data_IF_293349107876
#
_entry.id   IF_293349107876
#
_cell.length_a   1.000
_cell.length_b   1.000
_cell.length_c   1.000
_cell.angle_alpha   90.00
_cell.angle_beta   90.00
_cell.angle_gamma   90.00
#
_symmetry.space_group_name_H-M   'P 1'
#
loop_
_entity.id
_entity.type
_entity.pdbx_description
1 polymer ?
#
# COMPACT_ATOMS: atom_id res chain seq x y z
N UNK A 1 146.71 -154.21 -51.10
CA UNK A 1 145.38 -153.22 -51.22
C UNK A 1 144.33 -153.19 -49.84
N UNK A 2 144.73 -154.52 -48.62
CA UNK A 2 143.44 -154.13 -47.76
C UNK A 2 144.64 -153.37 -46.67
N UNK A 3 145.45 -152.84 -47.12
CA UNK A 3 146.56 -151.63 -45.54
C UNK A 3 145.75 -150.40 -46.17
N UNK A 4 146.22 -150.40 -47.14
CA UNK A 4 145.33 -148.62 -47.52
C UNK A 4 143.85 -148.31 -47.65
N UNK A 5 143.03 -149.45 -47.33
CA UNK A 5 142.01 -149.01 -46.77
C UNK A 5 141.52 -148.76 -45.40
N UNK A 6 142.56 -149.32 -44.46
CA UNK A 6 142.36 -149.58 -43.34
C UNK A 6 142.66 -148.57 -42.82
N UNK A 7 143.85 -147.40 -43.29
CA UNK A 7 144.28 -146.30 -43.22
C UNK A 7 143.71 -145.38 -43.28
N UNK A 8 143.29 -145.49 -44.41
CA UNK A 8 141.88 -144.33 -45.25
C UNK A 8 140.55 -144.27 -44.05
N UNK A 9 140.30 -145.74 -43.60
CA UNK A 9 139.31 -145.83 -42.48
C UNK A 9 139.67 -145.53 -41.13
N UNK A 10 140.64 -145.21 -40.71
CA UNK A 10 141.23 -144.95 -39.55
C UNK A 10 141.44 -143.25 -39.65
N UNK A 11 142.31 -142.71 -40.89
CA UNK A 11 142.07 -141.11 -40.68
C UNK A 11 140.59 -140.89 -41.34
N UNK A 12 140.01 -141.15 -41.51
CA UNK A 12 138.48 -140.89 -41.44
C UNK A 12 137.64 -140.74 -40.41
N UNK A 13 138.05 -142.11 -39.34
CA UNK A 13 137.23 -142.19 -37.76
C UNK A 13 137.81 -141.25 -37.23
N UNK A 14 139.08 -140.86 -37.08
CA UNK A 14 140.08 -139.32 -36.69
C UNK A 14 139.35 -138.37 -36.47
N UNK A 15 139.42 -137.89 -37.85
CA UNK A 15 138.53 -137.10 -38.52
C UNK A 15 136.99 -136.46 -38.31
N UNK A 16 135.83 -137.67 -38.39
CA UNK A 16 135.01 -137.65 -37.59
C UNK A 16 134.98 -137.57 -35.89
N UNK A 17 135.78 -138.18 -35.15
CA UNK A 17 135.86 -138.01 -34.02
C UNK A 17 136.58 -137.07 -33.47
N UNK A 18 137.60 -135.89 -33.92
CA UNK A 18 137.84 -134.72 -33.60
C UNK A 18 136.37 -133.80 -33.79
N UNK A 19 135.64 -133.69 -35.56
CA UNK A 19 135.15 -133.15 -35.65
C UNK A 19 133.47 -132.94 -34.40
N UNK A 20 133.31 -134.07 -34.00
CA UNK A 20 132.26 -134.26 -33.16
C UNK A 20 132.66 -133.71 -31.69
N UNK A 21 134.46 -134.01 -31.20
CA UNK A 21 134.88 -132.92 -29.77
C UNK A 21 134.39 -131.51 -30.16
N UNK A 22 134.73 -131.17 -31.66
CA UNK A 22 134.77 -129.71 -31.70
C UNK A 22 132.77 -129.37 -31.77
N UNK A 23 132.22 -129.90 -32.78
CA UNK A 23 130.98 -129.64 -33.40
C UNK A 23 130.01 -128.94 -31.41
N UNK A 24 130.46 -129.56 -30.29
CA UNK A 24 129.39 -128.75 -29.23
C UNK A 24 129.93 -127.52 -28.72
N UNK A 25 131.49 -127.11 -29.00
CA UNK A 25 132.03 -126.11 -28.65
C UNK A 25 131.22 -124.78 -29.72
N UNK A 26 131.85 -125.18 -31.01
CA UNK A 26 130.65 -124.65 -31.86
C UNK A 26 129.70 -123.91 -32.04
N UNK A 27 128.64 -125.31 -31.70
CA UNK A 27 127.00 -125.23 -31.41
C UNK A 27 126.66 -124.15 -30.40
N UNK A 28 127.43 -124.16 -29.13
CA UNK A 28 127.19 -123.38 -27.98
C UNK A 28 127.65 -121.95 -28.36
N UNK A 29 128.57 -121.48 -28.92
CA UNK A 29 128.96 -120.26 -29.59
C UNK A 29 128.02 -119.52 -30.82
N UNK A 30 127.48 -120.43 -31.41
CA UNK A 30 126.32 -120.02 -32.65
C UNK A 30 125.23 -119.80 -31.70
N UNK A 31 124.75 -120.50 -30.42
CA UNK A 31 123.66 -120.45 -29.80
C UNK A 31 123.62 -119.26 -29.07
N UNK A 32 124.51 -118.84 -28.57
CA UNK A 32 124.86 -117.52 -27.82
C UNK A 32 124.88 -115.95 -28.53
N UNK A 33 125.76 -116.18 -29.77
CA UNK A 33 125.41 -115.12 -30.94
C UNK A 33 124.23 -115.05 -31.43
N UNK A 34 123.52 -116.09 -31.43
CA UNK A 34 122.07 -116.11 -32.13
C UNK A 34 121.14 -115.31 -31.02
N UNK A 35 121.05 -115.54 -29.65
CA UNK A 35 120.43 -115.18 -28.75
C UNK A 35 120.81 -113.73 -28.58
N UNK A 36 122.16 -113.00 -28.41
CA UNK A 36 122.40 -112.18 -28.38
C UNK A 36 122.08 -111.11 -29.45
N UNK A 37 122.40 -111.45 -30.48
CA UNK A 37 122.07 -110.78 -31.51
C UNK A 37 120.14 -110.80 -31.81
N UNK A 38 119.46 -111.97 -31.49
CA UNK A 38 117.83 -111.43 -31.28
C UNK A 38 117.51 -110.86 -30.45
N UNK A 39 117.96 -110.98 -29.25
CA UNK A 39 117.65 -109.71 -28.18
C UNK A 39 118.34 -108.06 -28.39
N UNK A 40 119.11 -107.88 -29.68
CA UNK A 40 119.70 -107.11 -29.90
C UNK A 40 118.72 -106.14 -31.03
N UNK A 41 118.31 -107.16 -31.65
CA UNK A 41 117.52 -106.84 -33.36
C UNK A 41 115.53 -106.88 -33.09
N UNK A 42 115.18 -107.48 -32.00
CA UNK A 42 113.85 -107.49 -31.61
C UNK A 42 113.60 -106.39 -30.74
N UNK A 43 112.42 -105.81 -31.11
CA UNK A 43 112.83 -104.21 -30.70
C UNK A 43 111.84 -103.85 -29.69
N UNK A 44 111.31 -104.49 -28.64
CA UNK A 44 110.88 -104.94 -27.53
C UNK A 44 110.39 -105.89 -26.77
N UNK A 45 110.60 -105.72 -25.32
CA UNK A 45 110.82 -107.58 -24.35
C UNK A 45 109.44 -107.32 -24.37
N UNK A 46 108.34 -108.74 -23.86
CA UNK A 46 107.31 -108.72 -23.98
C UNK A 46 106.76 -107.88 -22.83
N UNK A 47 107.51 -107.49 -21.73
CA UNK A 47 107.47 -107.03 -20.47
C UNK A 47 107.01 -105.18 -21.06
N UNK A 48 107.34 -104.86 -22.52
CA UNK A 48 107.51 -103.73 -22.93
C UNK A 48 106.32 -103.62 -23.95
N UNK A 49 105.84 -104.43 -24.45
CA UNK A 49 104.55 -104.41 -24.96
C UNK A 49 103.34 -104.93 -24.16
N UNK A 50 103.26 -104.97 -23.06
CA UNK A 50 102.18 -105.19 -22.42
C UNK A 50 102.18 -103.65 -21.71
N UNK A 51 103.45 -103.37 -21.37
CA UNK A 51 103.14 -101.67 -20.94
C UNK A 51 103.20 -100.55 -21.86
N UNK A 52 103.66 -100.85 -23.06
CA UNK A 52 102.75 -100.18 -24.26
C UNK A 52 101.18 -100.11 -24.56
N UNK A 53 100.91 -101.20 -24.31
CA UNK A 53 99.26 -101.68 -24.55
C UNK A 53 98.58 -100.89 -23.55
N UNK A 54 99.40 -101.45 -22.37
CA UNK A 54 98.40 -100.75 -21.32
C UNK A 54 98.25 -99.41 -21.41
N UNK A 55 99.71 -98.44 -21.18
CA UNK A 55 99.84 -97.10 -21.39
C UNK A 55 98.46 -96.86 -22.59
N UNK A 56 98.35 -97.64 -23.73
CA UNK A 56 97.38 -96.89 -24.91
C UNK A 56 96.26 -96.63 -24.55
N UNK A 57 95.41 -98.08 -23.58
CA UNK A 57 95.03 -98.37 -22.80
C UNK A 57 94.55 -97.57 -21.75
N UNK A 58 95.19 -96.89 -21.02
CA UNK A 58 95.41 -95.30 -20.25
C UNK A 58 95.04 -94.48 -20.73
N UNK A 59 96.01 -94.10 -22.13
CA UNK A 59 95.68 -92.60 -22.65
C UNK A 59 94.34 -92.79 -23.41
N UNK A 60 93.24 -93.73 -24.29
CA UNK A 60 92.21 -93.91 -24.61
C UNK A 60 91.21 -93.83 -23.65
N UNK A 61 91.64 -94.56 -22.21
CA UNK A 61 90.76 -94.46 -21.21
C UNK A 61 90.81 -92.53 -20.89
N UNK A 62 92.04 -92.06 -20.67
CA UNK A 62 92.33 -90.84 -19.75
C UNK A 62 91.23 -89.57 -21.27
N UNK A 63 91.32 -89.79 -22.45
CA UNK A 63 90.61 -88.98 -23.41
C UNK A 63 89.28 -89.38 -23.74
N UNK A 64 88.91 -90.74 -23.45
CA UNK A 64 87.75 -90.57 -23.23
C UNK A 64 86.74 -90.38 -21.94
N UNK A 65 87.39 -90.44 -20.99
CA UNK A 65 86.87 -89.39 -19.77
C UNK A 65 86.85 -88.06 -19.93
N UNK A 66 87.93 -87.60 -20.55
CA UNK A 66 88.17 -86.09 -20.62
C UNK A 66 87.44 -85.49 -21.79
N UNK A 67 86.68 -86.28 -22.97
CA UNK A 67 85.63 -85.75 -23.60
C UNK A 67 84.56 -86.40 -22.82
N UNK A 68 84.02 -87.38 -22.34
CA UNK A 68 82.85 -87.54 -21.65
C UNK A 68 82.42 -86.46 -20.98
N UNK A 69 84.03 -86.07 -19.75
CA UNK A 69 83.52 -84.87 -18.87
C UNK A 69 83.33 -83.48 -19.68
N UNK A 70 83.63 -83.26 -20.51
CA UNK A 70 84.06 -81.83 -21.11
C UNK A 70 82.39 -82.42 -22.10
N UNK A 71 81.62 -82.87 -22.76
CA UNK A 71 80.32 -83.19 -23.06
C UNK A 71 79.76 -83.26 -22.23
N UNK A 72 79.95 -83.65 -21.12
CA UNK A 72 78.55 -83.61 -19.92
C UNK A 72 78.71 -81.79 -19.21
N UNK A 73 79.86 -80.95 -19.26
CA UNK A 73 79.93 -79.90 -18.48
C UNK A 73 79.68 -78.89 -20.10
N UNK A 74 79.29 -79.21 -21.40
CA UNK A 74 78.56 -78.89 -22.52
C UNK A 74 77.10 -79.02 -22.32
N UNK A 75 76.85 -80.62 -22.17
CA UNK A 75 75.41 -80.49 -21.72
C UNK A 75 75.03 -80.02 -20.75
N UNK A 76 75.48 -79.34 -19.60
CA UNK A 76 75.13 -78.57 -18.23
C UNK A 76 74.80 -77.27 -18.71
N UNK A 77 75.64 -76.99 -19.28
CA UNK A 77 75.88 -75.61 -19.88
C UNK A 77 74.22 -75.22 -20.53
N UNK A 78 74.45 -76.17 -21.74
CA UNK A 78 73.41 -75.88 -22.90
C UNK A 78 72.18 -76.14 -21.95
N UNK A 79 71.74 -76.92 -21.29
CA UNK A 79 70.64 -77.25 -20.40
C UNK A 79 70.00 -75.52 -19.46
N UNK A 80 71.28 -75.09 -18.90
CA UNK A 80 71.54 -73.94 -17.74
C UNK A 80 71.25 -72.30 -19.42
N UNK A 81 71.31 -72.39 -20.59
CA UNK A 81 70.93 -71.58 -21.16
C UNK A 81 69.67 -71.75 -21.85
N UNK A 82 69.44 -73.21 -21.72
CA UNK A 82 67.81 -73.62 -22.08
C UNK A 82 66.97 -72.49 -21.26
N UNK A 83 67.16 -73.01 -19.94
CA UNK A 83 65.96 -72.75 -18.67
C UNK A 83 66.82 -71.28 -18.32
N UNK A 84 67.75 -70.58 -19.04
CA UNK A 84 67.79 -69.21 -18.66
C UNK A 84 67.07 -68.51 -20.11
N UNK A 85 66.83 -69.09 -21.09
CA UNK A 85 66.41 -68.70 -22.38
C UNK A 85 64.42 -68.79 -21.95
N UNK A 86 64.66 -69.73 -21.31
CA UNK A 86 62.86 -69.97 -21.03
C UNK A 86 62.33 -69.04 -20.20
N UNK A 87 63.26 -68.64 -19.14
CA UNK A 87 62.82 -67.64 -18.07
C UNK A 87 62.60 -66.51 -18.83
N UNK A 88 63.56 -66.16 -19.32
CA UNK A 88 63.46 -64.89 -20.28
C UNK A 88 62.74 -64.51 -21.62
N UNK A 89 61.91 -65.81 -22.16
CA UNK A 89 60.86 -65.81 -22.85
C UNK A 89 59.54 -65.54 -22.04
N UNK A 90 59.42 -66.02 -20.77
CA UNK A 90 57.82 -66.07 -19.87
C UNK A 90 58.25 -64.09 -19.62
N UNK A 91 59.40 -64.32 -18.95
CA UNK A 91 59.32 -62.45 -18.38
C UNK A 91 58.99 -61.61 -19.82
N UNK A 92 59.55 -62.00 -20.94
CA UNK A 92 59.02 -60.86 -21.87
C UNK A 92 57.45 -61.31 -22.50
N UNK A 93 56.89 -62.60 -22.32
CA UNK A 93 55.82 -62.32 -22.14
C UNK A 93 54.83 -61.99 -21.21
N UNK A 94 55.26 -62.14 -19.80
CA UNK A 94 54.95 -61.18 -18.53
C UNK A 94 54.83 -59.55 -18.47
N UNK A 95 55.50 -59.38 -19.32
CA UNK A 95 56.46 -57.58 -19.98
C UNK A 95 55.09 -57.23 -21.02
N UNK A 96 54.91 -58.18 -21.98
CA UNK A 96 54.19 -57.64 -23.02
C UNK A 96 52.58 -57.28 -22.74
N UNK A 97 52.30 -58.98 -21.48
CA UNK A 97 50.87 -58.43 -21.19
C UNK A 97 50.64 -57.19 -20.56
N UNK A 98 51.68 -56.83 -19.70
CA UNK A 98 51.56 -55.72 -18.60
C UNK A 98 51.52 -54.28 -19.62
N UNK A 99 52.18 -54.68 -20.60
CA UNK A 99 52.01 -53.25 -21.30
C UNK A 99 50.71 -52.84 -22.21
N UNK A 100 50.27 -54.15 -22.79
CA UNK A 100 49.36 -54.03 -23.58
C UNK A 100 48.11 -53.63 -22.47
N UNK A 101 47.78 -54.24 -21.51
CA UNK A 101 47.13 -53.75 -20.03
C UNK A 101 47.12 -52.57 -20.16
N UNK A 102 48.56 -52.28 -19.60
CA UNK A 102 48.43 -50.50 -19.66
C UNK A 102 48.45 -49.59 -20.60
N UNK A 103 48.36 -49.94 -22.17
CA UNK A 103 47.81 -49.42 -23.22
C UNK A 103 46.36 -49.31 -23.06
N UNK A 104 45.71 -50.18 -23.14
CA UNK A 104 44.34 -50.56 -23.18
C UNK A 104 43.89 -49.41 -21.77
N UNK A 105 44.48 -49.38 -20.35
CA UNK A 105 44.17 -48.10 -19.36
C UNK A 105 44.47 -46.95 -19.70
N UNK A 106 45.55 -46.38 -20.81
CA UNK A 106 45.87 -45.24 -20.90
C UNK A 106 44.68 -44.83 -22.74
N UNK A 107 44.14 -46.00 -22.95
CA UNK A 107 43.18 -45.67 -23.94
C UNK A 107 41.54 -45.34 -23.58
N UNK A 108 41.41 -46.10 -22.47
CA UNK A 108 39.86 -46.08 -21.64
C UNK A 108 40.19 -44.74 -20.84
N UNK A 109 41.27 -44.57 -20.12
CA UNK A 109 41.27 -42.90 -19.86
C UNK A 109 41.88 -41.49 -20.47
N UNK A 110 41.63 -41.90 -22.13
CA UNK A 110 41.81 -41.31 -23.11
C UNK A 110 40.46 -41.02 -23.38
N UNK A 111 39.42 -41.83 -23.59
CA UNK A 111 38.13 -42.21 -23.85
C UNK A 111 37.61 -41.27 -23.06
N UNK A 112 37.70 -41.19 -21.71
CA UNK A 112 36.97 -40.62 -20.42
C UNK A 112 37.49 -39.06 -20.12
N UNK A 113 38.87 -38.80 -20.51
CA UNK A 113 39.38 -37.25 -20.56
C UNK A 113 38.61 -36.44 -22.05
N UNK A 114 38.64 -37.34 -23.10
CA UNK A 114 37.81 -36.40 -24.05
C UNK A 114 36.21 -36.69 -23.81
N UNK A 115 35.23 -37.74 -22.96
CA UNK A 115 33.93 -37.34 -22.97
C UNK A 115 34.20 -36.04 -21.21
N UNK A 116 34.92 -35.88 -20.90
CA UNK A 116 34.94 -34.67 -19.63
C UNK A 116 35.22 -33.32 -20.38
N UNK A 117 36.00 -33.57 -21.39
CA UNK A 117 36.64 -32.28 -22.68
C UNK A 117 35.41 -31.46 -23.24
N UNK A 118 34.52 -33.28 -23.67
CA UNK A 118 32.94 -33.04 -24.20
C UNK A 118 31.69 -32.29 -23.20
N UNK A 119 32.04 -32.89 -22.39
CA UNK A 119 31.25 -32.20 -20.86
C UNK A 119 31.50 -31.05 -20.75
N UNK A 120 32.33 -30.33 -20.52
CA UNK A 120 32.79 -29.18 -20.29
C UNK A 120 32.75 -28.04 -21.08
N UNK A 121 32.67 -28.49 -22.30
CA UNK A 121 31.72 -27.76 -23.68
C UNK A 121 30.71 -27.43 -23.74
N UNK A 122 29.86 -28.52 -23.44
CA UNK A 122 28.43 -28.17 -23.26
C UNK A 122 28.13 -27.49 -22.26
N UNK A 123 28.48 -27.08 -21.16
CA UNK A 123 28.63 -26.44 -20.06
C UNK A 123 28.87 -25.31 -19.86
N UNK A 124 30.13 -25.40 -20.88
CA UNK A 124 30.68 -23.73 -21.27
C UNK A 124 29.44 -22.65 -22.25
N UNK A 125 28.91 -23.96 -23.13
CA UNK A 125 28.03 -23.11 -24.21
C UNK A 125 26.67 -23.11 -23.16
N UNK A 126 26.14 -23.60 -22.27
CA UNK A 126 25.27 -23.53 -21.48
C UNK A 126 25.17 -22.21 -20.56
N UNK A 127 26.25 -21.94 -19.89
CA UNK A 127 26.63 -20.59 -19.19
C UNK A 127 26.67 -19.70 -19.77
N UNK A 128 27.67 -19.66 -21.21
CA UNK A 128 26.91 -18.33 -22.58
C UNK A 128 25.78 -18.40 -22.67
N UNK A 129 25.08 -19.31 -22.79
CA UNK A 129 23.59 -19.14 -23.16
C UNK A 129 22.27 -18.30 -21.87
N UNK A 130 23.07 -18.92 -20.54
CA UNK A 130 22.31 -18.75 -19.27
C UNK A 130 23.11 -16.78 -19.38
N UNK A 131 24.09 -16.87 -19.84
CA UNK A 131 24.76 -15.25 -19.34
C UNK A 131 24.27 -14.30 -20.20
N UNK A 132 23.98 -14.67 -22.08
CA UNK A 132 23.03 -13.67 -22.93
C UNK A 132 21.50 -13.60 -22.20
N UNK A 133 21.06 -14.90 -22.13
CA UNK A 133 19.24 -14.57 -21.42
C UNK A 133 19.21 -13.56 -20.40
N UNK A 134 20.69 -13.61 -19.36
CA UNK A 134 20.45 -12.56 -18.13
C UNK A 134 20.51 -11.60 -18.28
N UNK A 135 21.39 -11.18 -19.64
CA UNK A 135 21.69 -9.66 -20.14
C UNK A 135 20.49 -9.29 -20.33
N UNK A 136 19.70 -10.13 -21.31
CA UNK A 136 18.40 -9.73 -22.12
C UNK A 136 17.78 -9.12 -21.01
N UNK A 137 17.27 -10.01 -19.90
CA UNK A 137 16.73 -9.76 -18.47
C UNK A 137 16.66 -8.39 -18.23
N UNK A 138 18.45 -8.92 -17.59
CA UNK A 138 18.76 -7.22 -17.59
C UNK A 138 18.56 -5.95 -18.08
N UNK A 139 18.60 -5.66 -19.10
CA UNK A 139 17.83 -4.85 -20.21
C UNK A 139 16.88 -4.69 -19.91
N UNK A 140 15.67 -5.43 -20.24
CA UNK A 140 14.10 -5.55 -19.89
C UNK A 140 13.66 -5.02 -18.80
N UNK A 141 14.22 -6.03 -17.71
CA UNK A 141 14.15 -5.24 -16.13
C UNK A 141 14.29 -3.14 -16.22
N UNK A 142 15.66 -2.93 -16.91
CA UNK A 142 15.81 -1.48 -16.55
C UNK A 142 14.88 -1.18 -17.34
N UNK A 143 14.40 -1.34 -18.71
CA UNK A 143 13.58 -0.92 -19.59
C UNK A 143 12.33 -0.27 -18.86
N UNK A 144 11.85 -1.67 -17.71
CA UNK A 144 10.67 -1.43 -17.16
C UNK A 144 10.82 -0.55 -16.21
N UNK A 145 11.50 -1.14 -15.32
CA UNK A 145 11.77 0.35 -14.08
C UNK A 145 11.69 1.71 -14.89
N UNK A 146 12.31 1.91 -15.76
CA UNK A 146 12.15 3.30 -16.82
C UNK A 146 10.87 3.63 -16.81
N UNK A 147 10.02 2.36 -18.17
CA UNK A 147 8.78 2.84 -17.62
C UNK A 147 7.98 2.91 -16.59
N UNK A 148 8.08 2.59 -15.59
CA UNK A 148 7.27 2.74 -14.26
C UNK A 148 7.56 4.29 -13.68
N UNK A 149 8.76 4.46 -13.59
CA UNK A 149 9.26 5.71 -13.23
C UNK A 149 8.33 6.62 -13.66
N UNK A 150 8.54 6.41 -15.50
CA UNK A 150 7.56 7.47 -16.03
C UNK A 150 6.14 7.49 -15.89
N UNK A 151 5.46 5.83 -15.69
CA UNK A 151 4.12 6.17 -15.50
C UNK A 151 4.39 6.15 -13.44
N UNK A 152 5.24 6.46 -13.23
CA UNK A 152 4.72 7.20 -11.15
C UNK A 152 4.47 8.44 -11.82
N UNK A 153 5.57 9.49 -12.62
CA UNK A 153 5.27 10.88 -12.62
C UNK A 153 4.36 11.41 -13.54
N UNK A 154 3.63 10.43 -14.61
CA UNK A 154 2.26 10.41 -15.68
C UNK A 154 0.98 10.68 -13.88
N UNK A 155 1.44 10.09 -13.39
CA UNK A 155 0.41 9.57 -12.28
C UNK A 155 -0.01 10.73 -11.10
N UNK A 156 1.44 10.95 -10.54
CA UNK A 156 1.99 12.53 -10.00
C UNK A 156 0.68 13.66 -10.67
N UNK A 157 1.52 13.86 -11.71
CA UNK A 157 0.58 15.14 -12.42
C UNK A 157 -0.69 15.12 -12.12
N UNK A 158 -1.19 13.73 -12.57
CA UNK A 158 -2.89 13.50 -12.91
C UNK A 158 -3.51 13.71 -11.67
N UNK A 159 -2.65 13.38 -10.77
CA UNK A 159 -3.42 13.41 -9.11
C UNK A 159 -3.34 14.76 -8.83
N UNK A 160 -2.35 15.75 -9.13
CA UNK A 160 -1.89 17.35 -8.79
C UNK A 160 -2.99 18.09 -9.70
N UNK A 161 -3.25 17.92 -10.96
CA UNK A 161 -4.56 18.34 -11.58
C UNK A 161 -6.00 18.06 -11.17
N UNK A 162 -5.98 16.78 -10.35
CA UNK A 162 -7.06 16.71 -9.64
C UNK A 162 -7.73 17.26 -8.70
N UNK A 163 -6.47 17.28 -7.76
CA UNK A 163 -6.43 17.90 -6.68
C UNK A 163 -6.18 19.46 -6.82
N UNK A 164 -6.07 20.12 -8.22
CA UNK A 164 -6.69 21.27 -8.65
C UNK A 164 -7.95 21.51 -9.04
N UNK A 165 -8.21 20.78 -9.68
CA UNK A 165 -10.19 21.09 -9.86
C UNK A 165 -10.68 20.62 -8.89
N UNK A 166 -10.18 19.63 -7.89
CA UNK A 166 -11.03 19.82 -6.36
C UNK A 166 -11.19 21.28 -5.85
N UNK A 167 -10.49 21.39 -6.02
CA UNK A 167 -9.95 23.25 -5.07
C UNK A 167 -10.75 24.16 -5.50
N UNK A 168 -10.69 24.18 -7.32
CA UNK A 168 -11.66 24.93 -8.29
C UNK A 168 -13.24 24.48 -7.93
N UNK A 169 -13.34 23.25 -7.69
CA UNK A 169 -14.89 22.82 -7.78
C UNK A 169 -15.22 23.31 -6.11
N UNK A 170 -14.34 23.05 -5.19
CA UNK A 170 -14.91 23.65 -4.02
C UNK A 170 -14.65 25.71 -3.91
N UNK A 171 -14.14 26.11 -4.73
CA UNK A 171 -13.84 27.18 -4.78
C UNK A 171 -15.12 27.78 -5.24
N UNK A 172 -15.95 27.26 -6.34
CA UNK A 172 -17.24 27.67 -7.04
C UNK A 172 -18.63 27.33 -6.25
N UNK A 173 -18.31 26.01 -5.94
CA UNK A 173 -19.20 25.77 -4.63
C UNK A 173 -19.65 26.48 -3.65
N UNK A 174 -18.28 27.25 -2.70
CA UNK A 174 -18.51 28.39 -2.00
C UNK A 174 -19.17 29.56 -2.22
N UNK A 175 -18.36 29.56 -3.89
CA UNK A 175 -19.58 31.28 -4.64
C UNK A 175 -20.74 31.11 -4.92
N UNK A 176 -21.08 29.62 -5.15
CA UNK A 176 -22.41 29.42 -4.96
C UNK A 176 -23.04 29.48 -4.13
N UNK A 177 -23.30 29.22 -2.93
CA UNK A 177 -23.50 29.30 -1.08
C UNK A 177 -23.66 30.89 -1.22
N UNK A 178 -22.21 31.74 -1.39
CA UNK A 178 -22.56 32.97 -0.90
C UNK A 178 -23.82 33.85 -2.17
N UNK A 179 -23.45 33.26 -3.31
CA UNK A 179 -24.70 33.93 -4.57
C UNK A 179 -25.90 33.47 -3.70
N UNK A 180 -26.50 32.40 -3.25
CA UNK A 180 -27.50 31.84 -2.44
C UNK A 180 -28.23 32.87 -1.42
N UNK A 181 -26.85 32.57 -0.37
CA UNK A 181 -26.92 33.79 0.87
C UNK A 181 -27.23 35.17 0.21
N UNK A 182 -26.62 35.83 -0.96
CA UNK A 182 -27.22 37.17 -1.36
C UNK A 182 -28.30 37.08 -1.64
N UNK A 183 -28.73 35.90 -2.43
CA UNK A 183 -30.21 36.27 -3.25
C UNK A 183 -31.36 35.74 -1.78
N UNK A 184 -30.89 35.07 -1.29
CA UNK A 184 -32.04 35.39 -0.23
C UNK A 184 -31.99 36.44 0.95
N UNK A 185 -30.79 37.27 1.03
CA UNK A 185 -30.90 38.45 1.86
C UNK A 185 -31.18 39.67 0.55
N UNK A 186 -31.71 39.59 -0.66
CA UNK A 186 -32.67 40.36 -1.10
C UNK A 186 -33.73 39.95 -1.41
N UNK A 187 -34.54 38.85 -1.61
CA UNK A 187 -35.76 38.34 -1.06
C UNK A 187 -36.27 39.08 -0.12
N UNK A 188 -35.35 39.12 0.98
CA UNK A 188 -35.71 39.15 2.49
C UNK A 188 -36.18 40.79 2.26
N UNK A 189 -34.61 42.09 2.04
CA UNK A 189 -35.03 43.14 1.66
C UNK A 189 -36.31 43.40 1.31
N UNK A 190 -36.30 42.72 -0.30
CA UNK A 190 -38.06 42.68 -1.23
C UNK A 190 -39.08 42.86 -0.30
N UNK A 191 -39.26 41.38 0.29
CA UNK A 191 -40.33 41.20 1.26
C UNK A 191 -40.55 42.32 2.28
N UNK A 192 -39.71 42.95 2.85
CA UNK A 192 -39.78 43.58 4.44
C UNK A 192 -40.07 45.30 3.52
N UNK A 193 -39.29 45.89 2.06
CA UNK A 193 -39.73 46.60 1.74
C UNK A 193 -41.35 46.34 1.23
N UNK A 194 -41.84 45.63 0.58
CA UNK A 194 -43.16 45.51 0.14
C UNK A 194 -44.36 45.45 1.10
N UNK A 195 -44.16 45.09 2.72
CA UNK A 195 -44.42 45.07 3.98
C UNK A 195 -44.32 46.14 4.01
N UNK A 196 -43.25 46.98 4.12
CA UNK A 196 -43.19 48.50 4.36
C UNK A 196 -44.56 49.22 3.37
N UNK A 197 -44.09 48.99 2.03
CA UNK A 197 -44.88 49.96 1.36
C UNK A 197 -46.58 49.59 1.43
N UNK A 198 -47.41 48.04 1.57
CA UNK A 198 -48.39 48.11 1.95
C UNK A 198 -48.45 49.11 3.56
N UNK A 199 -48.01 48.40 3.96
CA UNK A 199 -48.42 49.39 5.50
C UNK A 199 -48.03 51.20 5.37
N UNK A 200 -47.38 51.75 4.42
CA UNK A 200 -47.67 53.01 3.52
C UNK A 200 -48.73 53.56 3.12
N UNK A 201 -49.38 52.26 2.25
CA UNK A 201 -50.32 51.95 1.86
C UNK A 201 -51.93 52.46 2.21
N UNK A 202 -51.76 51.52 3.78
CA UNK A 202 -53.07 51.48 4.75
C UNK A 202 -52.64 53.33 5.72
N UNK A 203 -51.82 53.71 5.52
CA UNK A 203 -51.30 54.67 6.20
C UNK A 203 -52.24 56.31 5.28
N UNK A 204 -51.89 55.74 4.01
CA UNK A 204 -52.30 56.59 2.96
C UNK A 204 -53.44 56.80 3.27
N UNK A 205 -54.38 55.38 2.93
CA UNK A 205 -55.66 55.47 3.15
C UNK A 205 -56.55 56.03 4.00
N UNK A 206 -55.86 55.96 5.27
CA UNK A 206 -56.26 55.96 6.63
C UNK A 206 -56.64 57.82 6.41
N UNK A 207 -55.20 58.34 6.06
CA UNK A 207 -55.37 59.36 5.85
C UNK A 207 -56.46 60.18 5.02
N UNK A 208 -56.58 59.43 3.57
CA UNK A 208 -57.60 60.14 2.91
C UNK A 208 -58.76 59.79 3.73
N UNK A 209 -58.93 58.81 4.19
CA UNK A 209 -60.33 58.65 4.77
C UNK A 209 -60.71 60.03 5.55
N UNK A 210 -59.90 59.75 6.64
CA UNK A 210 -59.88 61.10 7.61
C UNK A 210 -59.89 62.79 6.86
N UNK A 211 -59.04 62.63 5.80
CA UNK A 211 -59.29 63.97 5.19
C UNK A 211 -60.77 64.30 4.75
N UNK A 212 -61.30 62.93 3.83
CA UNK A 212 -62.41 62.86 3.44
C UNK A 212 -63.48 62.83 4.37
N UNK A 213 -63.55 62.79 5.26
CA UNK A 213 -64.26 62.94 7.15
C UNK A 213 -63.92 64.51 7.66
N UNK A 214 -62.95 65.12 7.32
CA UNK A 214 -62.60 66.36 7.33
C UNK A 214 -63.48 67.23 6.77
N UNK A 215 -63.02 66.94 5.24
CA UNK A 215 -63.75 67.68 4.24
C UNK A 215 -65.64 67.96 4.37
N UNK A 216 -66.11 66.44 4.33
CA UNK A 216 -67.50 66.32 5.15
C UNK A 216 -68.02 67.51 6.29
N UNK A 217 -67.51 67.32 7.09
CA UNK A 217 -66.89 68.04 8.61
C UNK A 217 -67.24 69.81 7.81
N UNK A 218 -66.29 70.28 7.37
CA UNK A 218 -65.92 71.33 7.07
C UNK A 218 -67.17 72.01 5.70
N UNK A 219 -67.43 70.88 5.07
CA UNK A 219 -68.85 71.63 4.16
C UNK A 219 -69.93 71.56 5.33
N UNK A 220 -70.42 70.93 6.12
CA UNK A 220 -71.64 70.82 7.48
C UNK A 220 -71.31 72.00 7.57
N UNK A 221 -70.24 72.55 7.75
CA UNK A 221 -69.93 73.77 9.17
C UNK A 221 -70.19 74.71 7.52
N UNK A 222 -69.91 74.79 6.96
CA UNK A 222 -70.42 75.80 6.13
C UNK A 222 -71.45 76.08 5.49
N UNK A 223 -72.30 74.84 5.28
CA UNK A 223 -74.07 74.56 5.08
C UNK A 223 -74.22 75.10 6.42
N UNK A 224 -74.14 75.09 7.34
CA UNK A 224 -74.76 75.78 8.79
C UNK A 224 -74.06 77.21 9.35
N UNK A 225 -73.00 77.59 8.79
CA UNK A 225 -72.41 78.90 8.22
C UNK A 225 -73.46 79.49 7.18
N UNK A 226 -74.25 79.47 6.44
CA UNK A 226 -74.38 79.65 5.19
C UNK A 226 -76.16 79.83 5.85
N UNK A 227 -76.64 79.08 6.58
CA UNK A 227 -77.75 78.86 6.91
C UNK A 227 -77.92 80.01 8.03
N UNK A 228 -77.02 79.78 8.95
CA UNK A 228 -76.95 80.70 9.70
C UNK A 228 -77.11 82.31 9.57
N UNK A 229 -76.10 82.74 8.05
CA UNK A 229 -75.85 84.03 7.63
C UNK A 229 -77.21 84.33 7.28
N UNK A 230 -78.16 83.10 6.36
CA UNK A 230 -79.27 83.41 5.65
C UNK A 230 -80.67 83.60 6.93
N UNK A 231 -80.57 82.84 8.39
CA UNK A 231 -81.12 83.48 9.05
C UNK A 231 -81.12 85.19 9.61
N UNK A 232 -80.09 85.19 9.63
CA UNK A 232 -79.21 86.51 10.59
C UNK A 232 -79.81 87.35 8.99
N UNK A 233 -79.14 87.11 7.36
CA UNK A 233 -79.90 87.89 6.58
C UNK A 233 -81.53 87.90 6.71
N UNK A 234 -82.05 87.12 6.98
CA UNK A 234 -83.76 87.31 7.45
C UNK A 234 -84.47 88.55 8.70
N UNK A 235 -82.95 87.89 9.65
CA UNK A 235 -83.40 89.05 10.95
C UNK A 235 -83.35 90.74 10.41
N UNK A 236 -82.22 90.61 9.71
CA UNK A 236 -81.20 91.68 9.01
C UNK A 236 -82.76 92.20 8.53
N UNK A 237 -83.31 91.64 7.33
CA UNK A 237 -84.68 92.12 6.58
C UNK A 237 -85.95 92.07 7.55
N UNK A 238 -86.16 91.74 8.65
CA UNK A 238 -86.98 91.50 9.68
C UNK A 238 -86.77 93.09 10.41
N UNK A 239 -85.56 93.16 10.74
CA UNK A 239 -85.41 94.65 11.54
C UNK A 239 -85.34 95.83 10.58
N UNK A 240 -84.84 95.23 9.56
CA UNK A 240 -85.40 96.70 7.94
C UNK A 240 -86.62 97.11 8.04
N UNK A 241 -87.49 95.74 7.81
CA UNK A 241 -89.06 95.96 7.76
C UNK A 241 -89.89 96.27 9.07
N UNK A 242 -89.46 95.83 10.15
CA UNK A 242 -89.69 96.39 11.17
C UNK A 242 -89.03 98.07 11.98
N UNK A 243 -87.64 98.52 11.36
CA UNK A 243 -87.20 99.55 11.54
C UNK A 243 -88.30 100.43 10.26
N UNK A 244 -88.75 99.81 8.86
CA UNK A 244 -89.44 100.89 8.03
C UNK A 244 -91.02 101.33 8.65
N UNK A 245 -91.12 99.74 9.22
CA UNK A 245 -92.51 99.98 10.09
C UNK A 245 -92.57 100.91 11.24
N UNK A 246 -91.31 101.10 12.30
CA UNK A 246 -90.89 102.20 12.91
C UNK A 246 -90.66 103.42 12.55
N UNK A 247 -89.97 103.81 11.41
CA UNK A 247 -90.17 104.78 10.43
C UNK A 247 -91.33 105.58 9.92
N UNK A 248 -92.58 104.52 9.38
CA UNK A 248 -94.00 104.99 9.25
C UNK A 248 -94.55 105.46 10.24
N UNK A 249 -94.28 104.07 11.64
CA UNK A 249 -94.74 104.66 13.06
C UNK A 249 -94.90 105.82 13.42
N UNK A 250 -93.10 105.91 13.36
CA UNK A 250 -92.85 107.37 13.58
C UNK A 250 -92.75 108.73 13.01
N UNK A 251 -93.52 108.22 11.63
CA UNK A 251 -94.05 109.42 10.84
C UNK A 251 -95.39 109.34 10.81
N UNK A 252 -95.97 108.49 10.81
CA UNK A 252 -96.94 108.30 12.10
C UNK A 252 -97.35 109.20 13.13
N UNK A 253 -96.78 109.16 13.77
CA UNK A 253 -96.44 109.55 15.27
C UNK A 253 -96.24 110.98 14.69
N UNK A 254 -94.94 111.39 13.83
CA UNK A 254 -95.09 113.25 13.34
C UNK A 254 -95.84 113.44 13.15
N UNK A 255 -97.07 112.84 12.15
CA UNK A 255 -98.23 113.38 11.37
C UNK A 255 -98.97 113.20 12.68
N UNK A 256 -99.63 112.76 13.25
CA UNK A 256 -100.37 112.70 14.45
C UNK A 256 -99.86 113.90 15.48
N UNK A 257 -98.27 114.00 15.64
CA UNK A 257 -97.75 115.16 16.53
C UNK A 257 -97.72 116.66 16.04
N UNK A 258 -97.25 116.39 14.39
CA UNK A 258 -98.52 118.06 13.72
C UNK A 258 -100.16 118.28 14.28
N UNK A 259 -100.56 117.12 14.21
CA UNK A 259 -101.84 116.64 13.85
C UNK A 259 -102.24 117.51 16.04
N UNK A 260 -101.36 116.90 16.41
CA UNK A 260 -101.54 117.12 18.32
C UNK A 260 -101.12 118.54 18.50
N UNK A 261 -99.86 119.09 17.76
CA UNK A 261 -99.10 119.99 18.34
C UNK A 261 -100.29 121.23 18.47
N UNK A 262 -101.08 121.17 17.09
CA UNK A 262 -102.00 122.06 17.21
C UNK A 262 -103.65 122.28 18.25
N UNK A 263 -103.12 121.20 19.21
CA UNK A 263 -103.88 121.42 20.13
C UNK A 263 -103.52 121.22 21.56
N UNK A 264 -102.97 122.33 21.61
CA UNK A 264 -102.19 123.13 23.30
C UNK A 264 -102.24 122.15 24.21
N UNK A 265 -101.25 121.69 25.37
CA UNK A 265 -101.12 122.22 26.80
C UNK A 265 -101.83 120.17 27.38
N UNK A 266 -100.34 119.99 27.94
CA UNK A 266 -100.25 120.09 29.21
C UNK A 266 -99.78 118.51 29.48
N UNK A 267 -98.61 118.35 30.49
CA UNK A 267 -98.02 117.25 31.29
C UNK A 267 -97.43 115.95 30.88
N UNK A 268 -95.91 116.59 30.92
CA UNK A 268 -95.65 116.01 32.63
C UNK A 268 -94.83 114.83 33.01
N UNK A 269 -93.88 114.39 33.30
CA UNK A 269 -93.18 113.43 34.39
C UNK A 269 -92.80 111.74 34.27
N UNK A 270 -91.46 111.46 34.52
CA UNK A 270 -91.02 110.42 35.07
C UNK A 270 -90.47 109.54 34.17
N UNK A 271 -89.22 109.37 34.26
CA UNK A 271 -88.32 108.71 35.47
C UNK A 271 -88.06 107.61 35.26
N UNK A 272 -87.71 106.00 35.61
CA UNK A 272 -87.08 104.98 36.21
C UNK A 272 -87.05 103.89 35.03
N UNK A 273 -85.37 103.76 35.15
CA UNK A 273 -85.09 102.39 36.20
C UNK A 273 -85.43 101.05 35.86
N UNK A 274 -83.87 100.25 36.04
CA UNK A 274 -84.42 98.86 36.49
C UNK A 274 -84.40 97.65 35.38
N UNK A 275 -83.68 96.70 35.56
CA UNK A 275 -82.51 96.02 36.33
C UNK A 275 -82.37 94.41 35.84
N UNK A 276 -81.41 93.51 36.37
CA UNK A 276 -80.89 92.32 37.11
C UNK A 276 -81.87 91.33 35.99
N UNK A 277 -81.75 89.79 35.87
CA UNK A 277 -80.67 89.07 36.77
C UNK A 277 -80.69 87.71 35.98
N UNK A 278 -79.20 87.28 35.74
CA UNK A 278 -78.95 85.59 36.35
C UNK A 278 -79.33 84.32 36.56
N UNK A 279 -78.33 83.52 36.60
CA UNK A 279 -78.97 81.92 36.96
C UNK A 279 -79.20 81.28 35.65
N UNK A 280 -79.16 79.71 36.00
CA UNK A 280 -77.98 79.05 36.84
C UNK A 280 -77.24 78.15 35.43
N UNK A 281 -76.24 77.18 35.47
CA UNK A 281 -75.62 76.16 36.69
C UNK A 281 -75.78 74.94 36.40
N UNK A 282 -75.24 74.06 36.71
CA UNK A 282 -74.63 72.57 36.96
C UNK A 282 -74.53 71.88 35.89
N UNK A 283 -73.39 71.33 36.01
CA UNK A 283 -72.10 70.54 36.75
C UNK A 283 -72.66 68.79 36.00
N UNK A 284 -71.83 67.81 36.20
CA UNK A 284 -70.58 66.91 36.99
C UNK A 284 -69.76 66.01 36.19
N UNK A 285 -68.77 65.87 36.35
CA UNK A 285 -67.62 65.00 36.61
C UNK A 285 -67.79 63.20 35.75
N UNK A 286 -66.56 62.58 35.51
CA UNK A 286 -65.37 61.92 35.23
C UNK A 286 -65.95 60.14 35.84
N UNK A 287 -64.55 59.24 35.58
CA UNK A 287 -63.91 58.68 35.24
C UNK A 287 -63.59 57.17 34.76
N UNK A 288 -62.31 57.09 34.68
CA UNK A 288 -61.67 56.08 34.26
C UNK A 288 -61.60 54.90 35.74
N UNK A 289 -61.02 53.67 35.44
CA UNK A 289 -59.67 52.87 35.06
C UNK A 289 -59.67 51.17 35.04
N UNK A 290 -58.71 51.30 34.62
CA UNK A 290 -57.71 49.90 35.00
C UNK A 290 -58.56 48.21 34.78
N UNK A 291 -57.40 47.61 34.23
CA UNK A 291 -57.14 45.55 34.33
C UNK A 291 -57.73 44.83 35.60
N UNK A 292 -57.25 43.49 35.69
CA UNK A 292 -56.35 42.80 35.61
C UNK A 292 -56.46 41.49 35.62
N UNK A 293 -55.46 40.71 35.56
CA UNK A 293 -54.25 39.48 35.47
C UNK A 293 -55.47 38.14 36.35
N UNK A 294 -55.86 36.79 35.34
CA UNK A 294 -55.45 35.86 36.73
C UNK A 294 -54.79 34.27 35.91
N UNK A 295 -54.09 33.68 36.85
CA UNK A 295 -53.53 32.88 36.76
C UNK A 295 -53.77 31.20 35.67
N UNK A 296 -53.20 30.73 36.12
CA UNK A 296 -53.35 28.86 35.34
C UNK A 296 -52.03 28.25 35.45
N UNK A 297 -52.31 27.10 35.72
CA UNK A 297 -51.55 25.18 36.04
C UNK A 297 -50.77 24.98 35.04
N UNK A 298 -49.54 24.09 35.26
CA UNK A 298 -48.43 23.78 34.06
C UNK A 298 -48.98 23.27 33.03
N UNK A 299 -49.13 23.94 32.11
CA UNK A 299 -48.78 23.20 30.46
C UNK A 299 -47.28 24.09 30.18
N UNK A 300 -47.24 23.44 29.01
CA UNK A 300 -46.20 23.68 28.21
C UNK A 300 -46.42 24.80 27.77
N UNK A 301 -44.58 25.60 27.86
CA UNK A 301 -44.74 27.14 28.68
C UNK A 301 -45.18 27.59 26.84
N UNK A 302 -45.98 28.64 27.05
CA UNK A 302 -46.53 29.72 25.93
C UNK A 302 -44.96 30.41 25.28
N UNK A 303 -45.54 30.49 24.04
CA UNK A 303 -44.06 31.07 23.24
C UNK A 303 -43.58 32.03 24.20
N UNK A 304 -44.41 32.90 24.87
CA UNK A 304 -44.41 34.12 25.38
C UNK A 304 -43.53 34.15 27.09
N UNK A 305 -43.96 32.75 27.27
CA UNK A 305 -43.12 32.60 28.68
C UNK A 305 -41.64 32.17 27.94
N UNK A 306 -41.75 31.80 27.43
CA UNK A 306 -40.28 31.17 26.78
C UNK A 306 -39.36 31.79 26.37
N UNK A 307 -39.96 33.27 25.62
CA UNK A 307 -39.03 34.07 24.94
C UNK A 307 -38.89 35.09 26.18
N UNK A 308 -39.47 34.65 27.56
CA UNK A 308 -38.96 35.91 29.06
C UNK A 308 -38.08 34.87 29.41
N UNK A 309 -38.46 33.82 29.85
CA UNK A 309 -37.23 32.56 30.33
C UNK A 309 -36.14 32.55 29.48
N UNK A 310 -36.13 32.71 28.39
CA UNK A 310 -34.75 32.70 27.29
C UNK A 310 -34.39 34.45 27.27
N UNK A 311 -34.85 35.16 27.80
CA UNK A 311 -34.38 36.79 27.76
C UNK A 311 -33.83 36.79 29.28
N UNK A 312 -34.22 36.41 30.41
CA UNK A 312 -34.07 36.41 31.54
C UNK A 312 -32.77 35.26 31.58
N UNK A 313 -32.68 34.07 31.08
CA UNK A 313 -31.19 33.18 31.19
C UNK A 313 -29.93 34.26 30.50
N UNK A 314 -30.37 35.20 29.38
CA UNK A 314 -29.35 35.72 28.30
C UNK A 314 -28.51 36.70 29.65
N UNK A 315 -29.71 37.44 30.60
CA UNK A 315 -29.15 38.09 31.34
C UNK A 315 -28.17 37.53 32.17
N UNK A 316 -28.83 36.76 32.72
CA UNK A 316 -28.06 35.75 33.91
C UNK A 316 -26.62 35.11 33.21
N UNK A 317 -26.79 35.05 32.22
CA UNK A 317 -25.97 34.55 31.47
C UNK A 317 -24.41 35.55 31.31
N UNK A 318 -25.41 36.53 31.01
CA UNK A 318 -23.76 38.32 31.12
C UNK A 318 -23.35 38.01 32.65
N UNK A 319 -24.51 38.09 33.43
CA UNK A 319 -23.65 38.36 34.87
C UNK A 319 -23.16 37.11 36.15
N UNK A 320 -23.19 35.96 34.89
CA UNK A 320 -22.69 34.57 35.56
C UNK A 320 -21.08 34.39 35.97
N UNK A 321 -21.23 33.78 37.17
CA UNK A 321 -19.23 33.53 37.40
C UNK A 321 -18.96 32.20 36.48
N UNK A 322 -17.54 31.57 36.14
CA UNK A 322 -17.49 30.58 36.13
C UNK A 322 -17.79 28.79 36.67
N UNK A 323 -17.93 29.22 37.94
CA UNK A 323 -18.13 28.36 39.27
C UNK A 323 -20.06 27.83 38.69
N UNK A 324 -20.80 28.68 38.11
CA UNK A 324 -22.07 28.47 38.07
C UNK A 324 -22.56 27.78 36.96
N UNK A 325 -21.24 27.31 36.15
CA UNK A 325 -21.19 26.82 34.57
C UNK A 325 -21.99 25.93 34.43
N UNK A 326 -22.16 24.77 35.43
CA UNK A 326 -23.28 23.74 36.06
C UNK A 326 -24.44 23.87 35.49
N UNK A 327 -25.11 25.34 36.67
CA UNK A 327 -26.22 24.93 36.72
C UNK A 327 -26.75 25.81 35.41
N UNK A 328 -25.98 26.76 34.83
CA UNK A 328 -26.56 27.32 33.23
C UNK A 328 -26.63 26.47 32.17
N UNK A 329 -25.93 25.44 32.53
CA UNK A 329 -26.27 24.30 31.43
C UNK A 329 -27.02 23.50 31.68
N UNK A 330 -27.86 23.31 33.11
CA UNK A 330 -29.02 22.69 33.33
C UNK A 330 -30.09 23.67 32.63
N UNK A 331 -30.06 24.91 33.03
CA UNK A 331 -30.82 25.92 32.52
C UNK A 331 -31.28 26.01 31.20
N UNK A 332 -30.09 26.20 30.37
CA UNK A 332 -29.88 26.02 28.82
C UNK A 332 -31.11 24.62 27.97
N UNK A 333 -30.38 23.40 28.89
CA UNK A 333 -31.14 22.16 28.57
C UNK A 333 -32.86 22.20 28.89
N UNK A 334 -33.16 22.88 29.83
CA UNK A 334 -34.40 23.06 30.36
C UNK A 334 -35.03 24.13 29.13
N UNK A 335 -34.32 25.71 28.74
CA UNK A 335 -34.99 26.34 27.77
C UNK A 335 -35.33 25.24 26.44
N UNK A 336 -34.06 24.44 26.12
CA UNK A 336 -33.83 23.64 24.87
C UNK A 336 -35.13 22.66 24.91
N UNK A 337 -35.36 22.09 26.17
CA UNK A 337 -36.28 20.94 25.84
C UNK A 337 -37.23 21.44 25.99
N UNK A 338 -38.05 22.65 26.37
CA UNK A 338 -39.28 23.34 26.46
C UNK A 338 -39.76 23.82 24.90
N UNK A 339 -38.76 24.32 24.18
CA UNK A 339 -38.38 24.90 22.90
C UNK A 339 -38.74 23.76 21.69
N UNK A 340 -37.71 22.61 22.18
CA UNK A 340 -38.49 21.48 21.41
C UNK A 340 -39.78 20.68 21.63
N UNK A 341 -40.22 20.61 22.13
CA UNK A 341 -41.32 20.07 23.12
C UNK A 341 -42.80 20.62 22.64
N UNK A 342 -42.05 22.55 22.40
CA UNK A 342 -43.43 23.29 22.04
C UNK A 342 -43.45 23.03 20.43
N UNK A 343 -41.80 22.89 19.86
CA UNK A 343 -41.94 22.91 18.20
C UNK A 343 -42.81 21.30 18.07
N UNK A 344 -42.34 20.76 18.53
CA UNK A 344 -43.59 19.36 17.90
C UNK A 344 -44.42 19.20 18.37
N UNK A 345 -44.91 20.25 19.73
CA UNK A 345 -46.56 20.63 19.21
C UNK A 345 -46.98 20.98 18.48
N UNK A 346 -46.69 22.23 17.80
CA UNK A 346 -46.35 22.92 17.09
C UNK A 346 -46.86 22.56 15.53
N UNK A 347 -46.12 21.59 15.52
CA UNK A 347 -45.98 20.34 13.92
C UNK A 347 -46.66 19.55 13.98
N UNK A 348 -47.43 18.93 15.33
CA UNK A 348 -48.63 17.96 15.56
C UNK A 348 -47.71 16.30 14.83
N UNK A 349 -49.37 15.56 14.73
CA UNK A 349 -48.62 14.17 14.05
C UNK A 349 -47.54 14.19 12.76
N UNK A 350 -47.33 15.01 12.14
CA UNK A 350 -46.43 15.08 11.08
C UNK A 350 -45.02 15.53 11.58
N UNK A 351 -44.85 15.85 12.86
CA UNK A 351 -43.12 16.16 13.11
C UNK A 351 -42.40 15.02 13.19
N UNK A 352 -41.17 15.26 12.55
CA UNK A 352 -39.77 14.29 12.84
C UNK A 352 -39.58 13.84 14.21
N UNK A 353 -39.88 14.83 15.14
CA UNK A 353 -39.25 15.16 16.51
C UNK A 353 -39.43 14.03 17.60
N UNK A 354 -41.11 13.64 17.81
CA UNK A 354 -41.35 12.03 18.47
C UNK A 354 -40.56 10.84 17.85
N UNK A 355 -40.72 10.70 17.01
CA UNK A 355 -39.97 9.49 16.30
C UNK A 355 -38.64 9.78 16.41
N UNK A 356 -37.72 11.00 16.03
CA UNK A 356 -36.22 11.00 16.27
C UNK A 356 -35.88 10.80 18.08
N UNK A 357 -36.80 11.38 19.39
CA UNK A 357 -36.95 10.61 20.26
C UNK A 357 -37.21 9.80 20.80
N UNK A 358 -37.50 8.47 20.33
CA UNK A 358 -38.08 7.27 20.64
C UNK A 358 -36.56 6.21 20.09
N UNK A 359 -35.98 7.09 19.19
CA UNK A 359 -34.64 6.11 18.44
C UNK A 359 -33.67 6.38 20.20
N UNK A 360 -33.16 6.98 20.88
CA UNK A 360 -32.15 7.45 21.51
C UNK A 360 -32.88 6.37 23.22
N UNK A 361 -31.71 5.56 23.51
CA UNK A 361 -31.41 4.61 24.09
C UNK A 361 -31.53 5.44 25.83
N UNK A 362 -32.11 4.45 26.60
CA UNK A 362 -32.07 5.66 27.94
C UNK A 362 -31.24 5.18 28.69
N UNK A 363 -30.02 6.09 28.46
CA UNK A 363 -28.77 6.85 29.82
C UNK A 363 -29.05 6.97 31.24
N UNK A 364 -28.53 7.12 31.93
CA UNK A 364 -28.94 7.62 33.34
C UNK A 364 -28.22 8.91 33.48
N UNK A 365 -27.91 9.38 32.46
CA UNK A 365 -27.31 11.03 32.85
C UNK A 365 -29.04 11.59 31.96
N UNK A 366 -29.58 12.67 32.58
CA UNK A 366 -31.02 13.94 32.26
C UNK A 366 -30.62 14.49 30.78
N UNK A 367 -30.57 14.02 29.32
CA UNK A 367 -30.12 14.18 28.33
C UNK A 367 -31.43 15.12 28.08
N UNK A 368 -31.56 15.63 27.05
CA UNK A 368 -32.08 16.70 26.32
C UNK A 368 -33.17 15.55 26.26
N UNK A 369 -33.13 15.08 25.55
CA UNK A 369 -34.12 13.56 24.86
C UNK A 369 -34.95 13.19 25.88
N UNK A 370 -34.81 13.00 26.92
CA UNK A 370 -35.63 12.30 28.11
C UNK A 370 -36.01 13.82 28.70
N UNK A 371 -36.03 14.48 29.16
CA UNK A 371 -36.50 16.14 29.19
C UNK A 371 -37.70 16.44 28.51
N UNK A 372 -37.49 16.41 27.36
CA UNK A 372 -38.57 16.94 26.48
C UNK A 372 -39.16 15.54 25.89
N UNK A 373 -39.12 14.30 26.32
CA UNK A 373 -40.33 13.50 26.08
C UNK A 373 -40.92 13.76 28.00
N UNK A 374 -40.17 13.98 29.13
CA UNK A 374 -41.00 13.85 29.87
C UNK A 374 -42.18 15.34 29.78
N UNK A 375 -41.75 16.46 29.26
CA UNK A 375 -42.94 17.35 28.68
C UNK A 375 -43.43 17.35 27.64
N UNK A 376 -43.50 15.86 26.96
CA UNK A 376 -44.57 15.41 25.69
C UNK A 376 -45.63 14.77 27.00
N UNK A 377 -44.92 14.21 27.91
CA UNK A 377 -46.44 13.33 28.05
C UNK A 377 -46.67 13.47 29.34
N UNK A 378 -45.96 15.04 29.74
CA UNK A 378 -47.09 15.24 30.98
C UNK A 378 -48.48 16.42 30.23
N UNK A 379 -48.53 16.34 29.04
CA UNK A 379 -49.49 17.25 28.10
C UNK A 379 -50.40 15.77 27.42
N UNK A 380 -49.87 14.48 27.55
CA UNK A 380 -50.87 13.39 26.79
C UNK A 380 -52.18 12.92 27.96
#
# INVERSE_FOLDING_TARGET
>A
MIQFALLFALGFLTAIFLGALVAPVIHRRIVRFAEDRLKATTPLTQQEVRAQKDAARAIYAAENVRTSQTLKRERDKAISLMLAREKAEQDMRTVRAENEELRAQLDEMNAEAGDLRSGIRLLEQHIERLKDALGTLETDYASKTEQAALLARQLDRVSAELDEVRAVSAAEALQVDELHARAGGLRDERETLRDERRRESERAKALELKLAQQEIRAKQLEARLATANALLADRETHLERGSAEIDRLSARVREMTAELAAAMQASRAGHDVGSQSVGQENAIALPAPDEPRLLSPPAIPTPESLRTDAGDFIERLVAADPAEDAALREDLLQIAAAMTALTAKTEGETSPIPALLARETEGTTTTLAARTRSLLSSTS
#
